data_IF_008308174867
#
_entry.id   IF_008308174867
#
_cell.length_a   1.000
_cell.length_b   1.000
_cell.length_c   1.000
_cell.angle_alpha   90.00
_cell.angle_beta   90.00
_cell.angle_gamma   90.00
#
_symmetry.space_group_name_H-M   'P 1'
#
loop_
_entity.id
_entity.type
_entity.pdbx_description
1 polymer ?
#
# COMPACT_ATOMS: atom_id res chain seq x y z
N UNK A 1 -25.13 10.53 12.95
CA UNK A 1 -23.98 9.57 12.64
C UNK A 1 -23.73 8.78 12.83
N UNK A 2 -25.06 7.36 12.93
CA UNK A 2 -24.82 6.35 13.35
C UNK A 2 -24.85 5.05 11.46
N UNK A 3 -24.93 5.75 10.52
CA UNK A 3 -25.63 5.49 8.96
C UNK A 3 -24.75 4.31 8.71
N UNK A 4 -23.71 4.67 8.84
CA UNK A 4 -22.02 3.98 7.86
C UNK A 4 -21.86 3.20 9.98
N UNK A 5 -22.17 2.66 11.10
CA UNK A 5 -21.57 2.24 12.77
C UNK A 5 -20.34 2.53 12.52
N UNK A 6 -20.02 3.79 11.56
CA UNK A 6 -18.56 4.67 12.30
C UNK A 6 -18.21 5.16 13.44
N UNK A 7 -17.02 5.10 14.48
CA UNK A 7 -16.74 5.69 15.60
C UNK A 7 -15.96 6.68 15.18
N UNK A 8 -16.31 7.61 15.54
CA UNK A 8 -15.09 8.79 15.49
C UNK A 8 -14.54 9.06 16.27
N UNK A 9 -13.18 9.21 15.91
CA UNK A 9 -12.20 9.22 17.15
C UNK A 9 -11.95 10.89 16.70
N UNK A 10 -11.95 11.88 18.36
CA UNK A 10 -11.46 13.01 17.68
C UNK A 10 -10.43 13.46 18.40
N UNK A 11 -9.30 14.23 17.87
CA UNK A 11 -7.92 14.71 18.55
C UNK A 11 -8.56 16.19 19.33
N UNK A 12 -8.00 16.25 20.87
CA UNK A 12 -8.06 17.64 21.27
C UNK A 12 -7.14 18.98 20.17
N UNK A 13 -7.50 19.90 19.97
CA UNK A 13 -6.83 20.51 19.62
C UNK A 13 -5.50 20.87 20.22
N UNK A 14 -4.56 21.42 19.41
CA UNK A 14 -3.04 21.65 19.80
C UNK A 14 -2.64 20.64 20.56
N UNK A 15 -2.81 19.14 20.17
CA UNK A 15 -2.73 17.82 20.67
C UNK A 15 -1.96 17.21 19.83
N UNK A 16 -1.30 17.11 18.68
CA UNK A 16 -1.17 16.34 17.44
C UNK A 16 -0.61 15.23 18.15
N UNK A 17 0.27 14.55 19.03
CA UNK A 17 0.90 13.37 19.38
C UNK A 17 -0.19 12.31 20.02
N UNK A 18 -1.80 12.64 20.07
CA UNK A 18 -2.56 11.78 19.45
C UNK A 18 -2.67 10.78 18.44
N UNK A 19 -2.02 11.18 17.27
CA UNK A 19 -2.31 10.71 16.09
C UNK A 19 -0.95 10.75 15.24
N UNK A 20 0.37 10.11 16.30
CA UNK A 20 1.81 10.43 15.49
C UNK A 20 1.70 9.90 14.26
N UNK A 21 1.32 8.69 14.38
CA UNK A 21 1.15 7.86 12.73
C UNK A 21 1.11 8.14 11.38
N UNK A 22 -0.36 8.53 11.69
CA UNK A 22 -0.64 9.51 10.77
C UNK A 22 0.07 10.74 10.51
N UNK A 23 0.99 11.63 11.60
CA UNK A 23 1.59 12.31 11.11
C UNK A 23 2.85 12.25 10.46
N UNK A 24 3.67 11.53 11.38
CA UNK A 24 4.53 11.38 10.28
C UNK A 24 4.45 10.23 8.61
N UNK A 25 3.31 9.68 8.41
CA UNK A 25 2.81 9.21 6.87
C UNK A 25 2.57 10.61 6.73
N UNK A 26 1.92 11.40 6.62
CA UNK A 26 1.48 12.54 5.90
C UNK A 26 2.64 13.17 6.22
N UNK A 27 3.85 13.73 6.92
CA UNK A 27 5.03 14.02 6.34
C UNK A 27 6.03 13.52 5.34
N UNK A 28 5.85 12.05 5.61
CA UNK A 28 6.27 11.15 4.40
C UNK A 28 5.77 12.11 2.81
N UNK A 29 4.25 11.65 2.55
CA UNK A 29 3.52 12.16 1.67
C UNK A 29 4.06 13.49 1.00
N UNK A 30 3.51 14.59 2.09
CA UNK A 30 4.11 16.00 1.46
C UNK A 30 5.51 15.98 1.06
N UNK A 31 6.31 15.83 1.69
CA UNK A 31 7.71 15.90 1.21
C UNK A 31 7.72 14.90 -0.16
N UNK A 32 7.18 13.80 -0.90
CA UNK A 32 7.22 13.64 -1.95
C UNK A 32 6.56 14.18 -3.19
N UNK A 33 5.45 14.81 -2.23
CA UNK A 33 4.74 16.00 -3.25
C UNK A 33 5.47 16.87 -3.60
N UNK A 34 6.02 17.83 -2.75
CA UNK A 34 6.82 18.70 -2.61
C UNK A 34 7.76 18.86 -3.82
N UNK A 35 8.67 17.61 -3.87
CA UNK A 35 9.65 17.14 -4.53
C UNK A 35 8.56 17.09 -6.24
N UNK A 36 7.66 16.46 -6.03
CA UNK A 36 7.08 16.19 -7.61
C UNK A 36 6.56 17.75 -8.43
N UNK A 37 5.81 18.61 -7.63
CA UNK A 37 5.67 19.47 -7.74
C UNK A 37 6.47 20.64 -8.15
N UNK A 38 7.62 20.82 -7.62
CA UNK A 38 8.82 21.87 -8.08
C UNK A 38 8.27 23.57 -7.67
N UNK A 39 7.55 23.66 -9.21
CA UNK A 39 7.74 24.95 -9.61
C UNK A 39 6.18 25.99 -9.59
N UNK A 40 5.27 24.18 -9.71
CA UNK A 40 4.18 24.75 -10.42
C UNK A 40 3.09 24.39 -8.78
N UNK A 41 3.27 25.32 -7.54
CA UNK A 41 1.79 24.75 -6.94
C UNK A 41 0.84 24.15 -7.04
N UNK A 42 0.30 25.00 -7.94
CA UNK A 42 -1.08 24.47 -8.34
C UNK A 42 -1.30 23.22 -8.57
N UNK A 43 -0.80 22.42 -9.35
CA UNK A 43 -0.80 21.06 -9.88
C UNK A 43 -0.65 19.72 -9.26
N UNK A 44 -0.73 20.11 -7.82
CA UNK A 44 0.23 19.12 -6.55
C UNK A 44 -1.37 18.12 -6.43
N UNK A 45 -2.55 18.26 -6.95
CA UNK A 45 -3.76 17.66 -7.31
C UNK A 45 -3.42 16.65 -8.37
N UNK A 46 -3.10 16.65 -9.56
CA UNK A 46 -2.29 15.92 -10.59
C UNK A 46 -1.73 14.85 -10.75
N UNK A 47 -0.87 15.50 -9.44
CA UNK A 47 0.55 14.33 -8.97
C UNK A 47 0.18 13.71 -7.89
N UNK A 48 -1.18 13.82 -7.32
CA UNK A 48 -1.27 13.60 -5.67
C UNK A 48 -1.40 11.68 -6.47
N UNK A 49 -1.66 11.31 -7.51
CA UNK A 49 -2.03 9.65 -7.56
C UNK A 49 -0.57 8.99 -7.53
N UNK A 50 0.76 9.95 -8.42
CA UNK A 50 2.18 9.88 -8.67
C UNK A 50 2.82 9.43 -7.21
N UNK A 51 1.98 10.79 -6.43
CA UNK A 51 2.99 10.61 -5.09
C UNK A 51 2.05 9.45 -4.10
N UNK A 52 1.12 9.02 -4.01
CA UNK A 52 0.20 7.91 -3.42
C UNK A 52 1.15 6.71 -4.02
N UNK A 53 1.25 6.48 -5.20
CA UNK A 53 2.22 5.15 -5.64
C UNK A 53 3.35 5.15 -4.98
N UNK A 54 3.85 6.20 -5.02
CA UNK A 54 5.78 5.74 -4.99
C UNK A 54 5.79 6.08 -3.27
N UNK A 55 4.92 6.56 -2.70
CA UNK A 55 4.55 6.23 -0.92
C UNK A 55 4.59 4.87 -0.71
N UNK A 56 3.41 4.50 -1.48
CA UNK A 56 3.07 2.49 -1.09
C UNK A 56 3.99 1.68 -1.54
N UNK A 57 4.84 1.65 -2.50
CA UNK A 57 5.93 1.32 -2.98
C UNK A 57 7.01 1.15 -2.54
N UNK A 58 7.78 2.45 -1.78
CA UNK A 58 8.55 3.06 -1.19
C UNK A 58 8.86 1.87 -0.34
N UNK A 59 10.15 1.00 0.11
CA UNK A 59 10.54 0.22 1.01
C UNK A 59 10.53 1.31 2.47
N UNK A 60 9.71 1.10 3.69
CA UNK A 60 10.00 1.64 5.10
C UNK A 60 11.09 0.83 6.10
N UNK A 61 12.02 0.79 5.99
CA UNK A 61 13.00 0.22 6.88
C UNK A 61 12.18 0.50 8.75
N UNK A 62 11.88 1.00 9.18
CA UNK A 62 10.87 0.93 10.00
C UNK A 62 9.89 -0.31 10.33
N UNK A 63 9.16 -0.27 9.05
CA UNK A 63 8.49 -1.50 8.90
C UNK A 63 9.19 -2.45 8.44
N UNK A 64 9.92 -2.64 7.76
CA UNK A 64 10.52 -4.10 7.55
C UNK A 64 9.75 -4.23 5.79
N UNK A 65 9.05 -3.42 5.27
CA UNK A 65 8.18 -3.69 4.40
C UNK A 65 8.08 -2.73 3.54
N UNK A 66 7.55 -2.85 2.24
CA UNK A 66 6.78 -1.73 1.48
C UNK A 66 5.03 -1.29 2.29
N UNK A 67 4.54 -0.25 2.21
CA UNK A 67 3.09 0.40 2.80
C UNK A 67 1.74 -0.78 1.50
N UNK A 68 2.34 -1.30 0.58
CA UNK A 68 1.84 -1.63 -0.21
C UNK A 68 1.90 -3.61 0.54
N UNK A 69 2.71 -3.77 0.53
CA UNK A 69 3.01 -5.35 0.67
C UNK A 69 2.35 -5.63 2.41
N UNK A 70 2.26 -4.57 3.03
CA UNK A 70 1.38 -4.05 4.26
C UNK A 70 -0.16 -4.49 3.96
N UNK A 71 -0.50 -4.20 3.07
CA UNK A 71 -2.01 -3.99 3.01
C UNK A 71 -2.67 -5.25 2.24
N UNK A 72 -1.73 -5.67 1.25
CA UNK A 72 -2.17 -6.86 0.13
C UNK A 72 -1.53 -7.89 0.61
N UNK A 73 -0.63 -8.14 1.22
CA UNK A 73 0.56 -8.97 1.57
C UNK A 73 0.88 -9.92 0.49
N UNK A 74 1.61 -8.29 -0.02
CA UNK A 74 2.12 -8.77 -2.24
C UNK A 74 3.45 -7.58 -2.37
N UNK A 75 4.03 -7.84 -2.55
CA UNK A 75 5.47 -7.11 -3.24
C UNK A 75 4.40 -6.33 -4.62
N UNK A 76 4.66 -5.27 -4.39
CA UNK A 76 4.34 -4.50 -6.02
C UNK A 76 5.06 -4.87 -6.73
N UNK A 77 4.97 -5.76 -8.03
CA UNK A 77 5.90 -5.48 -8.85
C UNK A 77 4.96 -4.81 -10.17
N UNK A 78 5.21 -4.57 -11.55
CA UNK A 78 4.60 -3.16 -12.22
C UNK A 78 3.38 -3.08 -12.42
N UNK A 79 2.44 -1.97 -12.60
CA UNK A 79 1.58 -1.46 -12.23
C UNK A 79 0.61 -2.95 -12.65
N UNK A 80 -0.64 -3.58 -11.55
CA UNK A 80 -0.58 -4.47 -11.72
C UNK A 80 -1.89 -4.59 -12.73
N UNK A 81 -2.58 -3.65 -13.40
CA UNK A 81 -3.09 -3.40 -14.35
C UNK A 81 -2.51 -3.67 -15.80
N UNK A 82 -1.53 -3.33 -15.51
CA UNK A 82 -0.28 -3.32 -16.86
C UNK A 82 0.06 -5.26 -16.97
N UNK A 83 0.65 -5.35 -16.21
CA UNK A 83 1.20 -6.76 -16.10
C UNK A 83 -0.11 -7.83 -15.98
N UNK A 84 -1.26 -7.39 -15.41
CA UNK A 84 -2.17 -8.32 -16.00
C UNK A 84 -3.00 -8.33 -17.14
N UNK A 85 -2.68 -7.28 -17.83
CA UNK A 85 -3.10 -7.09 -19.45
C UNK A 85 -2.57 -7.72 -20.18
N UNK A 86 -1.20 -7.43 -19.93
CA UNK A 86 -0.38 -7.94 -20.56
C UNK A 86 -0.02 -9.92 -20.53
N UNK A 87 -0.04 -10.11 -18.96
CA UNK A 87 0.04 -11.44 -18.20
C UNK A 87 -1.80 -11.91 -19.32
N UNK A 88 -2.84 -11.28 -19.43
CA UNK A 88 -4.55 -12.27 -19.92
C UNK A 88 -4.04 -12.22 -21.66
N UNK A 89 -3.35 -11.36 -22.50
CA UNK A 89 -3.12 -11.59 -23.44
C UNK A 89 -1.83 -12.68 -23.80
N UNK A 90 -1.09 -12.90 -23.27
CA UNK A 90 -0.30 -14.24 -23.23
C UNK A 90 -0.78 -15.56 -23.21
N UNK A 91 -2.14 -15.37 -22.42
CA UNK A 91 -2.98 -16.35 -21.87
C UNK A 91 -3.32 -16.79 -22.85
N UNK A 92 -4.32 -15.60 -23.45
CA UNK A 92 -4.93 -16.16 -24.90
C UNK A 92 -4.42 -17.34 -25.40
N UNK A 93 -3.14 -16.77 -26.17
CA UNK A 93 -2.43 -17.89 -27.13
C UNK A 93 -1.70 -18.85 -26.86
N UNK A 94 -1.71 -19.24 -24.97
CA UNK A 94 -0.85 -20.92 -24.93
C UNK A 94 -1.79 -21.29 -23.50
N UNK A 95 -2.82 -21.19 -23.55
CA UNK A 95 -3.73 -21.96 -22.63
C UNK A 95 -3.32 -23.57 -21.84
N UNK A 96 -2.80 -23.49 -21.37
CA UNK A 96 -3.14 -25.27 -20.87
C UNK A 96 -3.69 -25.34 -19.06
N UNK A 97 -4.82 -25.81 -19.47
CA UNK A 97 -5.69 -25.26 -18.15
C UNK A 97 -4.86 -26.20 -16.90
N UNK A 98 -4.06 -27.17 -16.56
CA UNK A 98 -4.02 -27.80 -15.60
C UNK A 98 -2.81 -27.25 -15.10
N UNK A 99 -1.75 -26.73 -15.67
CA UNK A 99 -0.79 -26.22 -14.96
C UNK A 99 -1.00 -25.01 -14.11
N UNK A 100 -2.62 -24.17 -15.42
CA UNK A 100 -2.62 -23.12 -14.89
C UNK A 100 -3.30 -23.21 -13.53
N UNK A 101 -4.72 -23.90 -13.28
CA UNK A 101 -4.77 -24.09 -11.69
C UNK A 101 -3.53 -24.80 -10.87
N UNK A 102 -2.62 -25.50 -10.87
CA UNK A 102 -2.23 -25.89 -10.02
C UNK A 102 -0.96 -24.60 -9.57
N UNK A 103 -0.36 -23.64 -10.71
CA UNK A 103 0.17 -22.27 -10.63
C UNK A 103 -0.72 -21.18 -9.86
N UNK A 104 -1.94 -21.22 -10.53
CA UNK A 104 -2.90 -20.25 -9.29
C UNK A 104 -3.12 -20.73 -7.68
N UNK A 105 -2.82 -22.22 -7.52
CA UNK A 105 -3.20 -22.52 -5.94
C UNK A 105 -1.83 -22.31 -5.42
N UNK A 106 -0.89 -22.52 -5.97
CA UNK A 106 0.50 -22.20 -5.46
C UNK A 106 0.56 -20.18 -4.84
N UNK A 107 0.29 -20.01 -6.09
CA UNK A 107 0.32 -18.04 -6.01
C UNK A 107 -0.93 -17.69 -5.03
N UNK A 108 -1.99 -18.23 -4.91
CA UNK A 108 -2.74 -18.45 -3.47
C UNK A 108 -1.83 -18.58 -2.13
N UNK A 109 -1.59 -19.61 -1.73
CA UNK A 109 -0.69 -20.07 -0.66
C UNK A 109 0.29 -19.22 -0.46
N UNK A 110 1.16 -18.83 -1.48
CA UNK A 110 1.82 -17.67 -1.19
C UNK A 110 1.48 -16.35 -0.75
N UNK A 111 0.13 -15.70 -1.36
CA UNK A 111 -0.24 -14.90 -0.99
C UNK A 111 -0.82 -14.86 0.61
N UNK A 112 -1.19 -16.15 0.98
CA UNK A 112 -1.70 -16.19 2.13
C UNK A 112 -0.71 -15.94 3.10
N UNK A 113 0.48 -16.25 2.71
CA UNK A 113 1.60 -16.85 3.75
C UNK A 113 1.96 -14.94 3.79
N UNK A 114 1.87 -14.20 2.59
CA UNK A 114 2.49 -13.13 2.88
C UNK A 114 1.76 -12.24 3.69
N UNK A 115 -0.08 -12.61 3.96
CA UNK A 115 -0.99 -11.39 4.60
C UNK A 115 -0.21 -12.01 6.10
N UNK A 116 -0.20 -13.33 6.25
CA UNK A 116 -0.18 -13.44 7.57
C UNK A 116 1.75 -12.66 8.19
N UNK A 117 2.95 -12.75 7.56
CA UNK A 117 3.49 -12.33 8.01
C UNK A 117 3.80 -10.27 7.76
N UNK A 118 2.72 -9.83 6.81
CA UNK A 118 2.36 -8.72 7.13
C UNK A 118 1.26 -8.29 8.28
N UNK A 119 0.68 -9.54 8.62
CA UNK A 119 -0.44 -9.42 10.11
C UNK A 119 0.83 -9.09 11.50
N UNK A 120 1.92 -9.97 11.40
CA UNK A 120 3.00 -9.62 12.59
C UNK A 120 3.84 -8.61 12.13
N UNK A 121 4.57 -8.27 11.24
CA UNK A 121 4.71 -6.99 11.00
C UNK A 121 3.98 -5.64 11.32
N UNK A 122 2.73 -5.50 11.40
CA UNK A 122 1.73 -4.42 11.82
C UNK A 122 1.64 -4.65 13.21
N UNK A 123 1.82 -5.65 13.74
CA UNK A 123 1.62 -6.28 15.25
C UNK A 123 2.77 -5.21 15.99
N UNK A 124 4.14 -5.76 15.48
CA UNK A 124 5.48 -5.42 15.86
C UNK A 124 5.78 -3.68 16.05
N UNK A 125 5.40 -3.38 14.76
CA UNK A 125 5.40 -1.48 13.98
C UNK A 125 4.43 -0.99 15.55
N UNK A 126 2.76 -1.45 15.94
CA UNK A 126 2.86 -0.71 17.11
C UNK A 126 3.19 -1.17 18.18
N UNK A 127 3.77 -1.96 18.35
CA UNK A 127 4.06 -2.11 19.79
C UNK A 127 5.54 -1.50 19.81
N UNK A 128 6.61 -1.27 18.64
CA UNK A 128 7.04 -0.23 18.74
C UNK A 128 7.32 1.23 18.70
N UNK A 129 5.71 1.69 18.28
CA UNK A 129 5.29 3.24 18.31
C UNK A 129 4.96 3.46 19.23
N UNK A 130 4.62 2.70 20.68
CA UNK A 130 4.24 3.47 21.67
C UNK A 130 5.05 3.53 22.64
#
# INVERSE_FOLDING_TARGET
MIKYRVTHRLATAYHPQTSGQVEVSNRGLKRILERMVRENRASWSDKLDDALWAFRTAYKTLMGCTPYKLVYGKSCHLPIELEHRAYWALKHVNFNFKTTGDHRKLQLNELSEFRDQAYENSVIYKEKTK
#
